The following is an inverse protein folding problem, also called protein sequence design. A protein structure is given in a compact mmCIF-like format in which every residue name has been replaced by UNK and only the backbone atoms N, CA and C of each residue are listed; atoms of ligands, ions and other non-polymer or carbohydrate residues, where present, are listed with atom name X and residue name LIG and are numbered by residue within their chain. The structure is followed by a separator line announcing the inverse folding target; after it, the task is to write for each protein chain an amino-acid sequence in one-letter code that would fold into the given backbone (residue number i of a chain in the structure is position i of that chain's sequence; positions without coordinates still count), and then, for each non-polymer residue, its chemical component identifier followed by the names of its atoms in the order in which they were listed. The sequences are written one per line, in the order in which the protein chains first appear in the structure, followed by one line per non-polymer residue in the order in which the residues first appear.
data_IF_638780700737
#
_entry.id   IF_638780700737
#
_cell.length_a   1.000
_cell.length_b   1.000
_cell.length_c   1.000
_cell.angle_alpha   90.00
_cell.angle_beta   90.00
_cell.angle_gamma   90.00
#
_symmetry.space_group_name_H-M   'P 1'
#
loop_
_entity.id
_entity.type
_entity.pdbx_description
1 polymer ?
#
# COMPACT_ATOMS: atom_id res chain seq x y z
N UNK A 1 -13.27 -7.26 6.29
CA UNK A 1 -13.21 -6.62 4.68
C UNK A 1 -12.84 -7.42 3.89
N UNK A 2 -13.45 -6.91 3.02
CA UNK A 2 -13.29 -7.66 1.70
C UNK A 2 -12.77 -6.91 0.91
N UNK A 3 -12.69 -7.28 -1.01
CA UNK A 3 -12.07 -6.61 -2.00
C UNK A 3 -13.89 -6.37 -2.42
N UNK A 4 -14.02 -5.35 -3.31
CA UNK A 4 -15.09 -5.02 -3.94
C UNK A 4 -15.39 -5.74 -5.42
N UNK A 5 -14.33 -5.77 -6.07
CA UNK A 5 -13.96 -6.48 -7.16
C UNK A 5 -13.35 -7.83 -6.40
N UNK A 6 -13.13 -9.16 -6.51
CA UNK A 6 -12.89 -10.11 -5.95
C UNK A 6 -11.65 -10.96 -6.50
N UNK A 7 -10.94 -9.70 -7.26
CA UNK A 7 -9.46 -9.13 -7.71
C UNK A 7 -8.80 -8.25 -6.69
N UNK A 8 -7.92 -8.05 -6.18
CA UNK A 8 -6.78 -7.10 -6.47
C UNK A 8 -7.06 -6.03 -7.32
N UNK A 9 -6.90 -4.63 -7.19
CA UNK A 9 -6.64 -3.72 -8.25
C UNK A 9 -5.59 -2.41 -7.77
N UNK A 10 -5.06 -1.58 -9.00
CA UNK A 10 -4.20 -0.61 -8.14
C UNK A 10 -5.13 0.54 -8.89
N UNK A 11 -4.81 1.63 -8.17
CA UNK A 11 -5.56 3.07 -7.73
C UNK A 11 -4.58 4.04 -7.44
N UNK A 12 -4.73 5.12 -8.39
CA UNK A 12 -4.07 6.82 -7.94
C UNK A 12 -5.48 7.39 -7.09
N UNK A 13 -4.95 8.21 -5.80
CA UNK A 13 -6.12 9.12 -5.22
C UNK A 13 -5.53 10.56 -5.60
N UNK A 14 -6.34 11.00 -5.76
CA UNK A 14 -7.04 12.70 -5.80
C UNK A 14 -5.39 13.00 -4.94
N UNK A 15 -4.47 14.09 -5.55
CA UNK A 15 -3.95 14.82 -4.10
C UNK A 15 -4.30 15.36 -3.96
N UNK A 16 -5.45 16.55 -3.77
CA UNK A 16 -5.90 17.52 -3.48
C UNK A 16 -6.45 16.64 -1.95
N UNK A 17 -7.14 15.57 -2.12
CA UNK A 17 -8.13 14.66 -1.41
C UNK A 17 -6.92 13.85 -0.23
N UNK A 18 -5.68 13.57 -0.59
CA UNK A 18 -4.74 13.26 0.17
C UNK A 18 -3.95 14.41 1.00
N UNK A 19 -4.23 15.24 0.67
CA UNK A 19 -3.17 16.41 1.40
C UNK A 19 -4.49 16.87 2.34
N UNK A 20 -6.16 17.05 2.12
CA UNK A 20 -6.69 16.72 3.24
C UNK A 20 -6.81 15.76 3.90
N UNK A 21 -6.56 14.72 4.08
CA UNK A 21 -6.68 13.66 4.85
C UNK A 21 -5.06 13.94 5.83
N UNK A 22 -4.10 14.38 4.89
CA UNK A 22 -2.89 14.79 5.97
C UNK A 22 -3.07 15.75 6.73
N UNK A 23 -3.88 16.47 6.44
CA UNK A 23 -4.33 17.40 7.30
C UNK A 23 -4.88 17.28 8.79
N UNK A 24 -5.89 16.28 8.40
CA UNK A 24 -6.23 15.31 9.59
C UNK A 24 -5.08 14.95 10.14
N UNK A 25 -4.71 13.69 9.88
CA UNK A 25 -3.22 12.80 10.45
C UNK A 25 -2.55 12.54 9.63
N UNK A 26 -1.66 13.13 10.27
CA UNK A 26 0.46 13.45 9.49
C UNK A 26 0.83 12.21 9.00
N UNK A 27 0.05 10.95 9.55
CA UNK A 27 0.25 9.47 9.13
C UNK A 27 0.12 8.92 7.88
N UNK A 28 -0.62 9.63 7.20
CA UNK A 28 -1.40 9.75 5.40
C UNK A 28 -0.08 10.24 5.04
N UNK A 29 0.37 9.20 3.95
CA UNK A 29 1.47 8.75 2.87
C UNK A 29 0.96 10.17 1.78
N UNK A 30 1.51 11.31 2.03
CA UNK A 30 1.87 12.92 1.78
C UNK A 30 3.29 13.08 1.20
N UNK A 31 3.17 13.38 -0.22
CA UNK A 31 4.13 14.52 -0.14
C UNK A 31 3.92 15.28 -1.97
N UNK A 32 4.37 16.39 -2.00
CA UNK A 32 3.84 17.46 -3.24
C UNK A 32 4.42 16.97 -4.28
N UNK A 33 5.63 15.96 -4.42
CA UNK A 33 6.12 15.26 -5.63
C UNK A 33 4.78 14.16 -5.96
N UNK A 34 3.98 13.71 -5.41
CA UNK A 34 3.15 12.77 -5.73
C UNK A 34 1.82 12.92 -6.55
N UNK A 35 2.14 14.93 -6.97
CA UNK A 35 0.98 15.57 -8.34
C UNK A 35 1.92 15.19 -9.45
N UNK A 36 3.26 15.02 -9.38
CA UNK A 36 4.05 14.96 -10.91
C UNK A 36 4.36 13.34 -10.80
N UNK A 37 4.20 12.47 -10.26
CA UNK A 37 4.47 11.21 -10.10
C UNK A 37 3.50 10.08 -9.50
N UNK A 38 3.02 9.03 -10.16
CA UNK A 38 2.17 7.86 -9.54
C UNK A 38 2.27 7.91 -8.17
N UNK A 39 1.14 7.65 -7.22
CA UNK A 39 1.39 7.17 -6.27
C UNK A 39 0.17 5.90 -6.16
N UNK A 40 0.83 4.67 -6.24
CA UNK A 40 -0.21 3.51 -6.47
C UNK A 40 -0.63 2.90 -4.79
N UNK A 41 -1.97 2.84 -4.78
CA UNK A 41 -2.60 2.06 -3.79
C UNK A 41 -3.04 1.22 -4.38
N UNK A 42 -3.40 0.04 -3.27
CA UNK A 42 -4.13 -1.73 -3.43
C UNK A 42 -5.72 -1.27 -2.93
N UNK A 43 -6.36 -1.47 -3.38
CA UNK A 43 -7.84 -1.01 -3.22
C UNK A 43 -8.88 -1.23 -4.42
N UNK A 44 -10.17 -2.56 -4.20
CA UNK A 44 -10.74 -1.43 -3.05
C UNK A 44 -11.44 -2.62 -2.11
N UNK A 45 -10.79 -2.10 -0.62
CA UNK A 45 -11.45 -2.72 0.37
C UNK A 45 -12.82 -2.44 1.17
N UNK A 46 -13.57 -3.09 0.79
CA UNK A 46 -14.98 -2.48 1.44
C UNK A 46 -15.12 -3.13 3.25
N UNK A 47 -15.13 -1.94 3.85
CA UNK A 47 -15.58 -2.22 5.60
C UNK A 47 -17.04 -2.99 5.61
N UNK A 48 -17.37 -3.07 6.62
CA UNK A 48 -18.87 -3.35 7.63
C UNK A 48 -20.16 -2.41 7.30
N UNK A 49 -19.39 -1.41 6.79
CA UNK A 49 -20.22 0.37 7.02
C UNK A 49 -19.65 1.15 5.21
N UNK A 50 -19.58 -0.05 4.26
CA UNK A 50 -19.51 0.17 3.30
C UNK A 50 -18.39 1.57 2.68
N UNK A 51 -17.32 1.67 3.32
CA UNK A 51 -16.51 2.85 3.36
C UNK A 51 -15.58 2.12 2.85
N UNK A 52 -14.90 2.61 1.37
CA UNK A 52 -14.41 2.20 0.26
C UNK A 52 -12.24 2.56 1.22
N UNK A 53 -11.96 1.50 1.59
CA UNK A 53 -10.33 2.03 2.04
C UNK A 53 -9.22 1.34 1.19
N UNK A 54 -7.89 2.11 0.83
CA UNK A 54 -7.01 1.57 0.04
C UNK A 54 -5.41 2.14 0.73
N UNK A 55 -4.54 0.75 0.71
CA UNK A 55 -3.40 0.55 1.29
C UNK A 55 -1.64 1.28 0.51
N UNK A 56 -1.24 1.86 0.81
CA UNK A 56 -0.67 2.81 -0.18
C UNK A 56 0.67 1.68 -0.59
N UNK A 57 0.98 1.42 -1.40
CA UNK A 57 2.37 1.22 -1.60
C UNK A 57 3.37 2.28 -1.60
N UNK A 58 4.70 1.79 -1.36
CA UNK A 58 6.12 2.65 -1.29
C UNK A 58 6.69 1.98 -2.28
N UNK A 59 8.12 2.96 -2.63
CA UNK A 59 9.32 1.92 -2.97
C UNK A 59 10.18 1.38 -2.27
N UNK A 60 11.36 0.74 -2.38
CA UNK A 60 12.05 -0.30 -1.20
C UNK A 60 12.84 0.89 -1.61
N UNK A 61 13.84 0.58 -0.45
CA UNK A 61 14.35 1.90 0.68
C UNK A 61 15.63 1.18 1.41
N UNK A 62 16.35 1.86 1.33
CA UNK A 62 18.15 1.11 1.74
C UNK A 62 17.44 0.22 3.25
N UNK A 63 17.09 1.00 4.14
CA UNK A 63 16.61 0.45 5.66
C UNK A 63 16.04 -0.71 5.29
N UNK A 64 14.93 -1.12 4.35
CA UNK A 64 14.10 -2.22 4.28
C UNK A 64 15.10 -3.66 4.04
N UNK A 65 16.37 -3.85 4.23
CA UNK A 65 16.94 -4.46 3.89
C UNK A 65 17.40 -5.26 5.11
N UNK A 66 17.26 -4.65 5.90
CA UNK A 66 17.47 -5.07 7.45
C UNK A 66 15.99 -5.44 8.63
N UNK A 67 14.97 -4.76 7.60
CA UNK A 67 13.68 -5.23 7.95
C UNK A 67 12.94 -6.43 7.54
N UNK A 68 12.15 -6.88 8.76
CA UNK A 68 11.36 -8.40 8.50
C UNK A 68 10.72 -8.06 7.37
N UNK A 69 10.74 -9.15 6.26
CA UNK A 69 9.99 -9.23 5.10
C UNK A 69 8.48 -9.09 5.24
N UNK A 70 8.06 -9.73 5.98
CA UNK A 70 6.41 -8.91 6.23
C UNK A 70 6.09 -8.60 8.12
N UNK A 71 5.15 -8.72 8.00
CA UNK A 71 4.30 -8.05 9.86
C UNK A 71 2.76 -8.10 9.64
N UNK A 72 2.14 -7.71 10.73
CA UNK A 72 1.04 -7.80 10.49
C UNK A 72 0.75 -5.88 10.53
N UNK A 73 1.59 -5.21 10.23
CA UNK A 73 1.58 -3.74 9.35
C UNK A 73 1.44 -3.43 8.25
N UNK A 74 2.56 -4.47 7.24
CA UNK A 74 2.91 -4.43 5.96
C UNK A 74 3.71 -5.47 5.52
N UNK A 75 4.09 -5.98 4.20
CA UNK A 75 4.27 -6.70 3.54
C UNK A 75 4.95 -6.21 2.79
N UNK A 76 6.34 -6.55 2.51
CA UNK A 76 7.31 -6.04 1.65
C UNK A 76 6.86 -7.06 0.16
N UNK A 77 7.06 -6.56 -1.04
CA UNK A 77 6.70 -6.53 -2.41
C UNK A 77 8.25 -7.22 -2.71
N UNK A 78 8.36 -8.46 -3.32
CA UNK A 78 9.83 -8.70 -3.91
C UNK A 78 9.41 -9.83 -5.36
N UNK A 79 10.97 -10.21 -5.94
CA UNK A 79 11.03 -10.78 -6.69
C UNK A 79 12.31 -11.63 -6.29
N UNK A 80 12.52 -12.95 -6.99
CA UNK A 80 13.45 -13.96 -6.47
C UNK A 80 14.37 -13.73 -7.91
N UNK A 81 15.38 -13.61 -7.57
CA UNK A 81 16.27 -13.08 -8.64
C UNK A 81 17.78 -13.82 -8.70
N UNK A 82 18.63 -13.75 -9.51
CA UNK A 82 20.18 -14.37 -9.59
C UNK A 82 20.81 -13.52 -8.38
N UNK A 83 21.81 -14.13 -7.63
CA UNK A 83 22.83 -13.36 -6.84
C UNK A 83 23.38 -12.27 -7.45
N UNK A 84 23.96 -12.80 -8.79
CA UNK A 84 24.65 -11.57 -9.61
C UNK A 84 23.93 -10.60 -10.19
N UNK A 85 21.99 -10.62 -10.05
CA UNK A 85 21.88 -9.58 -10.90
C UNK A 85 22.31 -8.10 -9.55
N UNK A 86 22.54 -7.09 -10.83
CA UNK A 86 23.00 -5.78 -10.27
C UNK A 86 22.39 -4.62 -10.89
N UNK A 87 21.18 -4.49 -10.72
CA UNK A 87 20.64 -3.15 -11.13
C UNK A 87 20.24 -1.69 -10.43
N UNK A 88 20.99 -0.68 -11.06
CA UNK A 88 21.63 0.41 -9.92
C UNK A 88 20.05 0.79 -9.85
N UNK A 89 19.96 1.38 -8.12
CA UNK A 89 19.14 1.56 -7.47
C UNK A 89 18.24 0.67 -6.42
N UNK A 90 18.71 -0.79 -7.17
CA UNK A 90 17.80 -1.48 -6.80
C UNK A 90 18.28 -2.04 -5.11
N UNK A 91 17.37 -2.57 -4.32
CA UNK A 91 17.18 -2.77 -3.14
C UNK A 91 17.58 -4.29 -2.54
N UNK A 92 18.42 -5.31 -2.93
CA UNK A 92 18.94 -6.51 -2.63
C UNK A 92 19.21 -6.75 -1.12
N UNK A 93 18.64 -7.98 -0.71
CA UNK A 93 18.59 -8.66 0.27
C UNK A 93 18.98 -10.71 0.21
N UNK A 94 20.12 -11.12 0.36
CA UNK A 94 20.40 -11.80 0.13
C UNK A 94 19.49 -13.32 0.97
N UNK A 95 18.77 -14.22 -0.28
CA UNK A 95 17.81 -15.23 0.59
C UNK A 95 18.97 -15.75 1.33
N UNK A 96 17.77 -16.20 2.97
CA UNK A 96 18.42 -17.09 3.85
C UNK A 96 19.11 -18.55 3.71
N UNK A 97 17.82 -19.08 2.35
CA UNK A 97 18.47 -20.69 2.52
C UNK A 97 19.13 -20.77 0.68
N UNK A 98 18.89 -19.85 0.27
CA UNK A 98 19.18 -20.20 -1.18
C UNK A 98 20.69 -19.45 -1.71
N UNK A 99 21.59 -19.75 -1.95
CA UNK A 99 23.04 -19.38 -2.25
C UNK A 99 23.36 -18.78 -3.41
N UNK A 100 22.38 -18.93 -4.42
CA UNK A 100 22.65 -18.60 -6.05
C UNK A 100 21.76 -17.33 -6.08
N UNK A 101 20.53 -17.39 -4.72
CA UNK A 101 19.47 -16.26 -5.26
C UNK A 101 19.70 -15.28 -4.17
N UNK A 102 18.38 -14.38 -4.43
CA UNK A 102 18.60 -12.86 -3.80
C UNK A 102 17.06 -12.40 -3.82
N UNK A 103 16.99 -11.85 -2.80
CA UNK A 103 15.46 -10.64 -2.73
C UNK A 103 15.95 -9.45 -3.88
N UNK A 104 15.27 -9.08 -4.87
CA UNK A 104 14.47 -7.77 -5.45
C UNK A 104 14.03 -6.81 -4.82
N UNK A 105 13.69 -6.24 -3.56
CA UNK A 105 12.68 -5.50 -2.87
C UNK A 105 12.47 -4.32 -3.83
N UNK A 106 10.99 -4.68 -4.35
CA UNK A 106 10.40 -3.59 -5.26
C UNK A 106 9.86 -2.55 -4.69
N UNK A 107 8.88 -2.87 -3.73
CA UNK A 107 8.07 -2.35 -2.58
C UNK A 107 7.47 -2.62 -1.54
N UNK A 108 6.84 -1.88 -0.61
CA UNK A 108 6.35 -1.92 0.96
C UNK A 108 5.31 -1.89 0.28
N UNK A 109 3.76 -2.90 0.90
CA UNK A 109 2.60 -2.21 0.93
C UNK A 109 2.20 -1.85 2.54
N UNK A 110 1.68 -0.93 2.65
CA UNK A 110 1.98 -0.37 3.65
C UNK A 110 0.27 -0.25 4.91
N UNK A 111 -0.11 -1.73 5.11
CA UNK A 111 -1.23 -2.21 5.88
C UNK A 111 -1.92 -0.83 6.72
N UNK A 112 -1.03 -0.57 7.53
CA UNK A 112 -1.02 0.31 8.41
C UNK A 112 -1.45 1.72 8.10
N UNK A 113 -0.94 1.84 6.78
CA UNK A 113 -1.47 3.52 6.53
C UNK A 113 -2.49 3.31 5.55
N UNK A 114 -3.48 2.41 5.43
CA UNK A 114 -4.51 2.31 4.64
C UNK A 114 -5.77 3.66 5.33
N UNK A 115 -6.18 4.21 4.08
CA UNK A 115 -6.66 5.31 4.32
C UNK A 115 -8.41 4.99 3.56
N UNK A 116 -9.20 5.54 4.29
CA UNK A 116 -10.95 5.55 3.64
C UNK A 116 -10.91 6.99 2.95
N UNK A 117 -11.43 6.83 1.06
CA UNK A 117 -11.32 7.94 0.51
C UNK A 117 -13.04 7.71 -0.21
N UNK A 118 -13.05 9.11 -0.27
CA UNK A 118 -14.64 9.51 -0.92
C UNK A 118 -14.68 8.78 -1.90
N UNK A 119 -15.85 8.79 -2.92
CA UNK A 119 -16.21 8.49 -3.97
C UNK A 119 -15.95 9.29 -5.37
N UNK A 120 -15.30 9.19 -6.21
CA UNK A 120 -15.02 10.16 -7.38
C UNK A 120 -13.28 10.65 -7.30
N UNK A 121 -12.54 10.74 -5.69
CA UNK A 121 -11.92 10.72 -5.52
C UNK A 121 -10.52 9.91 -5.74
N UNK A 122 -10.82 8.86 -6.15
CA UNK A 122 -9.96 7.25 -6.71
C UNK A 122 -10.22 7.52 -8.50
N UNK A 123 -8.92 6.73 -9.03
CA UNK A 123 -9.10 6.14 -10.45
C UNK A 123 -8.01 4.90 -10.22
N UNK A 124 -9.04 4.00 -11.05
CA UNK A 124 -7.60 2.57 -11.14
C UNK A 124 -6.87 3.28 -12.56
N UNK A 125 -5.78 2.41 -11.95
CA UNK A 125 -4.41 2.71 -12.66
C UNK A 125 -4.43 1.57 -14.25
N UNK A 126 -4.61 1.65 -15.47
CA UNK A 126 -4.54 0.92 -16.83
C UNK A 126 -2.71 0.57 -16.70
N UNK A 127 -2.31 0.11 -16.22
CA UNK A 127 -1.08 -0.60 -16.70
C UNK A 127 -0.67 -0.23 -18.12
N UNK A 128 -1.44 -0.85 -19.11
CA UNK A 128 -0.78 -0.57 -20.22
C UNK A 128 -0.81 0.98 -20.84
N UNK A 129 -1.25 1.56 -20.12
CA UNK A 129 -1.45 3.23 -20.70
C UNK A 129 0.86 4.02 -19.75
N UNK A 130 1.18 2.88 -19.03
CA UNK A 130 1.93 3.37 -18.26
C UNK A 130 3.22 3.01 -18.79
N UNK A 131 4.11 3.51 -19.18
CA UNK A 131 5.50 3.56 -19.75
C UNK A 131 5.72 2.02 -18.85
N UNK A 132 6.84 1.58 -20.61
CA UNK A 132 7.63 0.10 -20.32
C UNK A 132 7.76 -0.48 -18.77
N UNK A 133 8.88 0.18 -18.45
CA UNK A 133 9.40 -0.02 -17.37
C UNK A 133 8.26 -0.33 -16.05
N UNK A 134 7.52 0.71 -16.10
CA UNK A 134 7.15 1.30 -14.92
C UNK A 134 5.30 0.06 -15.24
N UNK A 135 5.07 -0.29 -16.59
CA UNK A 135 4.27 -1.40 -16.64
C UNK A 135 4.48 -2.77 -16.40
N UNK A 136 6.50 -3.07 -16.26
CA UNK A 136 6.26 -4.56 -15.78
C UNK A 136 6.34 -4.28 -14.49
N UNK A 137 7.02 -3.50 -13.86
CA UNK A 137 7.01 -3.26 -11.80
C UNK A 137 5.87 -3.31 -12.01
N UNK A 138 4.88 -2.55 -11.93
CA UNK A 138 3.06 -2.93 -11.91
C UNK A 138 2.88 -4.03 -12.13
N UNK A 139 3.00 -5.07 -12.79
CA UNK A 139 2.50 -5.84 -13.24
C UNK A 139 3.22 -7.09 -12.08
N UNK A 140 4.73 -6.89 -11.76
CA UNK A 140 5.24 -7.77 -10.65
C UNK A 140 4.58 -7.33 -9.46
N UNK A 141 4.47 -5.82 -9.20
CA UNK A 141 4.03 -5.88 -7.56
C UNK A 141 2.41 -6.43 -7.59
N UNK A 142 1.82 -6.21 -8.61
CA UNK A 142 0.25 -6.41 -8.53
C UNK A 142 -0.05 -8.22 -8.63
N UNK A 143 0.56 -9.25 -9.36
CA UNK A 143 1.25 -10.66 -9.17
C UNK A 143 1.22 -11.27 -7.68
N UNK A 144 2.34 -10.40 -7.07
CA UNK A 144 2.81 -10.44 -5.59
C UNK A 144 1.18 -10.20 -4.67
N UNK A 145 0.58 -9.26 -4.82
CA UNK A 145 -0.50 -8.73 -4.03
C UNK A 145 -1.49 -10.03 -3.99
N UNK A 146 -1.60 -10.28 -5.25
CA UNK A 146 -2.76 -10.66 -6.00
C UNK A 146 -2.81 -12.09 -5.09
N UNK A 147 -1.20 -12.89 -5.05
CA UNK A 147 -0.50 -13.88 -4.58
C UNK A 147 -0.86 -14.38 -3.07
N UNK A 148 -1.02 -13.14 -2.32
CA UNK A 148 -1.28 -12.45 -0.98
C UNK A 148 -2.28 -11.94 -0.77
N UNK A 149 -3.11 -12.09 -1.36
CA UNK A 149 -4.68 -10.79 -1.28
C UNK A 149 -5.34 -11.61 0.26
N UNK A 150 -5.67 -13.03 0.25
CA UNK A 150 -6.44 -13.05 1.80
C UNK A 150 -5.49 -12.78 2.58
N UNK A 151 -4.51 -12.96 2.87
CA UNK A 151 -3.39 -12.18 4.13
C UNK A 151 -3.61 -10.92 4.40
N UNK A 152 -3.79 -10.24 2.64
CA UNK A 152 -3.73 -8.64 3.15
C UNK A 152 -4.85 -8.37 4.01
N UNK A 153 -6.39 -9.39 3.18
CA UNK A 153 -7.69 -8.96 3.94
C UNK A 153 -7.72 -9.23 5.31
N UNK A 154 -6.96 -10.29 5.50
CA UNK A 154 -6.61 -10.60 6.88
C UNK A 154 -6.24 -9.70 8.26
N UNK A 155 -5.07 -9.62 7.61
CA UNK A 155 -4.32 -8.07 8.38
C UNK A 155 -4.71 -6.57 8.26
N UNK A 156 -5.75 -6.06 7.41
CA UNK A 156 -6.41 -5.00 7.12
C UNK A 156 -7.78 -5.22 8.13
N UNK A 157 -8.20 -6.28 7.90
CA UNK A 157 -9.41 -6.48 8.72
C UNK A 157 -9.13 -5.93 10.40
N UNK A 158 -7.92 -6.50 10.65
CA UNK A 158 -7.49 -6.85 12.03
C UNK A 158 -6.88 -5.53 12.55
N UNK A 159 -6.26 -4.98 11.49
CA UNK A 159 -6.05 -3.54 11.95
C UNK A 159 -7.02 -2.84 12.26
N UNK A 160 -8.21 -2.56 11.28
CA UNK A 160 -9.64 -2.14 11.31
C UNK A 160 -10.14 -2.35 12.34
N UNK A 161 -10.74 -3.46 12.68
CA UNK A 161 -11.72 -3.97 14.43
C UNK A 161 -11.01 -3.48 15.02
N UNK A 162 -9.40 -3.53 15.45
CA UNK A 162 -8.52 -2.86 16.61
C UNK A 162 -8.79 -1.31 16.41
N UNK A 163 -8.63 -0.73 15.40
CA UNK A 163 -8.69 0.78 15.64
C UNK A 163 -9.48 1.40 16.15
N UNK A 164 -10.98 0.61 15.53
CA UNK A 164 -12.63 1.11 15.95
C UNK A 164 -12.73 0.88 17.81
N UNK A 165 -12.21 -0.21 18.04
CA UNK A 165 -12.33 -0.79 19.56
C UNK A 165 -11.50 0.04 20.27
N UNK A 166 -10.23 0.27 19.85
CA UNK A 166 -9.89 1.30 20.61
C UNK A 166 -10.40 3.11 20.69
N UNK A 167 -11.24 3.77 19.52
CA UNK A 167 -11.36 4.57 19.21
C UNK A 167 -10.50 5.77 18.93
N UNK A 168 -8.95 5.13 18.59
CA UNK A 168 -8.20 5.94 18.00
C UNK A 168 -6.74 4.93 17.19
N UNK A 169 -6.22 5.30 16.89
CA UNK A 169 -4.83 5.36 16.18
C UNK A 169 -4.20 4.26 16.90
N UNK A 170 -3.65 2.66 16.65
CA UNK A 170 -3.20 1.80 17.21
C UNK A 170 -1.81 2.20 17.70
N UNK A 171 -1.26 3.10 17.13
CA UNK A 171 0.48 3.66 17.59
C UNK A 171 0.36 4.64 16.85
N UNK A 172 1.65 5.28 17.08
CA UNK A 172 2.20 6.66 16.73
C UNK A 172 2.59 6.49 14.80
N UNK A 173 2.26 5.27 14.61
CA UNK A 173 2.94 4.39 13.29
C UNK A 173 1.31 4.30 12.07
N UNK A 174 0.46 3.89 12.94
CA UNK A 174 -0.98 3.92 11.91
C UNK A 174 -1.55 5.25 11.86
N UNK A 175 -2.46 5.23 10.62
CA UNK A 175 -3.38 6.02 10.81
C UNK A 175 -4.43 5.93 11.73
N UNK A 176 -4.79 7.26 11.93
CA UNK A 176 -6.17 7.03 12.63
C UNK A 176 -7.76 6.65 11.86
N UNK A 177 -7.99 5.80 11.98
CA UNK A 177 -9.01 5.52 10.41
C UNK A 177 -10.12 6.33 11.32
N UNK A 178 -10.71 6.19 12.65
CA UNK A 178 -11.86 7.05 13.49
C UNK A 178 -11.54 8.88 12.91
N UNK A 179 -10.53 9.25 12.73
CA UNK A 179 -10.25 10.81 12.59
C UNK A 179 -10.46 10.66 11.10
N UNK A 180 -10.14 9.89 10.19
CA UNK A 180 -10.39 10.03 8.79
C UNK A 180 -11.58 9.51 8.30
N UNK A 181 -12.43 8.55 9.27
CA UNK A 181 -13.69 8.64 8.56
C UNK A 181 -14.73 9.88 9.00
N UNK A 182 -14.85 10.40 10.15
CA UNK A 182 -15.20 11.95 9.78
C UNK A 182 -14.79 12.64 9.16
N UNK A 183 -13.48 12.76 8.82
CA UNK A 183 -12.97 13.56 7.64
C UNK A 183 -13.66 13.36 6.22
N UNK A 184 -14.30 11.64 6.28
CA UNK A 184 -14.88 11.60 4.68
C UNK A 184 -16.42 12.58 5.04
N UNK A 185 -16.97 12.11 6.32
CA UNK A 185 -18.09 12.87 6.34
C UNK A 185 -18.15 14.17 6.11
N UNK A 186 -17.19 14.89 6.15
CA UNK A 186 -17.29 16.73 5.67
C UNK A 186 -16.12 16.90 4.54
N UNK A 187 -15.92 16.25 4.07
CA UNK A 187 -15.39 16.46 2.24
C UNK A 187 -16.48 16.49 1.46
N UNK A 188 -16.46 18.07 1.02
CA UNK A 188 -17.29 18.14 0.26
C UNK A 188 -16.86 18.85 -1.42
#
# INVERSE_FOLDING_TARGET
MNFLNDSIAFYEIDNDYIEYLYQVDSNVYYHPSYRATIKPYVGILVDIGNIKYFIPLTSAKEKHKEQRMQSRDYLMIYDLVDKNSNEKNAIYRDHPNLLDKKYHILAVLDIRKMIPVVEGAYKKIEFKTLELNYQFLFYKEHEFCKSKQDKIILDASKIYSKTIAKGSALSKFHCDYVALEKALQNYK
#
